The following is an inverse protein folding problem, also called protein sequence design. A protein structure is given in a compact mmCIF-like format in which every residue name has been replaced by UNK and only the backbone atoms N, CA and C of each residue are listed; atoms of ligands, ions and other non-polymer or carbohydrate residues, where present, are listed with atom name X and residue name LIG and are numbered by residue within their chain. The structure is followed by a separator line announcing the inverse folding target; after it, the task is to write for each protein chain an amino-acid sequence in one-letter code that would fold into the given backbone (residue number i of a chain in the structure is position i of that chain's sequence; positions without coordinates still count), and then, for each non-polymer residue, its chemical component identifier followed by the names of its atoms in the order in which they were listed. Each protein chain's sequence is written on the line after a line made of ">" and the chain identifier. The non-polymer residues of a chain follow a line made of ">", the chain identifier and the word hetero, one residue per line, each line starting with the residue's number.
data_IF_901573859039
#
_entry.id   IF_901573859039
#
_cell.length_a   1.000
_cell.length_b   1.000
_cell.length_c   1.000
_cell.angle_alpha   90.00
_cell.angle_beta   90.00
_cell.angle_gamma   90.00
#
_symmetry.space_group_name_H-M   'P 1'
#
loop_
_entity.id
_entity.type
_entity.pdbx_description
1 polymer ?
#
# COMPACT_ATOMS: atom_id res chain seq x y z
N UNK A 1 27.71 10.75 42.68
CA UNK A 1 28.41 11.99 41.10
C UNK A 1 28.52 10.68 40.79
N UNK A 2 30.29 9.84 40.60
CA UNK A 2 30.52 9.29 39.18
C UNK A 2 29.41 7.82 39.68
N UNK A 3 28.68 7.37 40.31
CA UNK A 3 28.11 6.17 40.25
C UNK A 3 26.59 6.16 38.99
N UNK A 4 26.12 7.24 39.90
CA UNK A 4 24.52 7.80 39.37
C UNK A 4 24.68 8.37 37.98
N UNK A 5 25.85 8.66 37.60
CA UNK A 5 26.54 9.46 35.79
C UNK A 5 26.55 8.06 34.95
N UNK A 6 27.10 6.70 35.83
CA UNK A 6 27.12 5.69 35.19
C UNK A 6 26.25 4.52 34.72
N UNK A 7 25.15 5.01 35.82
CA UNK A 7 24.13 4.00 35.55
C UNK A 7 23.06 5.18 34.27
N UNK A 8 23.14 5.99 34.53
CA UNK A 8 22.38 6.68 33.63
C UNK A 8 22.97 6.55 32.20
N UNK A 9 24.36 7.00 32.07
CA UNK A 9 24.67 5.66 30.87
C UNK A 9 24.81 4.52 30.08
N UNK A 10 24.50 3.94 31.13
CA UNK A 10 23.76 2.80 30.54
C UNK A 10 22.53 2.12 30.40
N UNK A 11 21.58 2.99 31.19
CA UNK A 11 20.50 3.30 30.64
C UNK A 11 20.04 3.95 29.62
N UNK A 12 21.07 5.34 29.01
CA UNK A 12 20.89 5.67 27.62
C UNK A 12 21.26 4.64 26.50
N UNK A 13 22.22 3.78 26.51
CA UNK A 13 22.94 2.87 25.77
C UNK A 13 21.69 1.85 25.29
N UNK A 14 21.02 1.01 26.41
CA UNK A 14 19.98 0.48 26.43
C UNK A 14 18.74 0.72 25.60
N UNK A 15 18.36 1.76 26.15
CA UNK A 15 17.22 3.00 25.09
C UNK A 15 17.69 2.60 24.15
N UNK A 16 18.67 2.83 23.60
CA UNK A 16 19.15 3.69 22.21
C UNK A 16 19.39 2.31 21.28
N UNK A 17 20.11 1.35 21.85
CA UNK A 17 20.14 -0.24 21.33
C UNK A 17 18.84 -0.83 21.01
N UNK A 18 18.04 -0.64 22.34
CA UNK A 18 16.46 -1.46 22.02
C UNK A 18 15.89 -0.66 20.73
N UNK A 19 15.90 0.90 20.80
CA UNK A 19 15.22 2.05 19.80
C UNK A 19 15.71 1.33 18.23
N UNK A 20 17.29 1.35 18.17
CA UNK A 20 17.20 0.71 16.77
C UNK A 20 16.82 -0.85 16.89
N UNK A 21 16.76 -1.86 17.46
CA UNK A 21 16.23 -2.63 16.91
C UNK A 21 15.10 -2.39 16.39
N UNK A 22 13.99 -2.03 17.30
CA UNK A 22 12.73 -1.70 16.54
C UNK A 22 12.49 -1.15 15.41
N UNK A 23 13.54 0.07 15.02
CA UNK A 23 13.82 0.99 13.81
C UNK A 23 14.65 0.08 12.60
N UNK A 24 15.55 -1.31 12.84
CA UNK A 24 15.90 -2.37 12.17
C UNK A 24 14.89 -3.03 11.63
N UNK A 25 14.11 -3.33 12.51
CA UNK A 25 13.13 -4.24 11.99
C UNK A 25 11.75 -3.47 10.57
N UNK A 26 11.76 -2.18 11.76
CA UNK A 26 10.52 -1.32 10.56
C UNK A 26 11.35 -1.39 9.50
N UNK A 27 11.95 -0.83 9.36
CA UNK A 27 13.30 -0.49 7.81
C UNK A 27 13.09 -1.92 7.52
N UNK A 28 12.81 -3.18 7.45
CA UNK A 28 13.17 -4.25 6.90
C UNK A 28 11.04 -5.06 6.66
N UNK A 29 11.02 -4.00 6.72
CA UNK A 29 9.30 -4.20 6.58
C UNK A 29 8.98 -5.62 7.72
N UNK A 30 9.65 -5.82 8.63
CA UNK A 30 9.06 -6.24 9.69
C UNK A 30 8.09 -6.08 10.47
N UNK A 31 7.01 -5.10 10.43
CA UNK A 31 6.33 -4.48 11.31
C UNK A 31 5.76 -4.86 12.46
N UNK A 32 5.64 -6.15 12.58
CA UNK A 32 5.36 -6.92 13.27
C UNK A 32 6.13 -6.50 15.08
N UNK A 33 7.72 -7.59 14.31
CA UNK A 33 8.58 -8.06 15.15
C UNK A 33 9.13 -6.11 15.49
N UNK A 34 9.26 -5.08 14.48
CA UNK A 34 9.41 -3.99 14.95
C UNK A 34 8.11 -3.30 16.43
N UNK A 35 6.93 -3.40 16.66
CA UNK A 35 5.65 -3.31 17.19
C UNK A 35 6.26 -4.23 18.36
N UNK A 36 6.33 -5.38 18.51
CA UNK A 36 7.04 -6.23 19.40
C UNK A 36 8.14 -5.68 20.34
N UNK A 37 8.97 -5.23 19.61
CA UNK A 37 9.76 -4.44 20.21
C UNK A 37 10.25 -3.26 20.94
N UNK A 38 8.68 -2.50 20.44
CA UNK A 38 8.02 -1.20 20.58
C UNK A 38 7.92 -1.34 22.22
N UNK A 39 7.05 -2.34 22.33
CA UNK A 39 6.19 -2.59 23.17
C UNK A 39 6.85 -2.74 24.59
N UNK A 40 8.00 -3.95 24.47
CA UNK A 40 9.30 -4.21 25.36
C UNK A 40 9.89 -3.23 25.75
N UNK A 41 9.85 -2.05 24.51
CA UNK A 41 10.71 -0.83 25.16
C UNK A 41 9.69 0.09 25.79
N UNK A 42 8.94 0.20 25.75
CA UNK A 42 7.65 0.54 26.28
C UNK A 42 7.60 0.36 27.87
N UNK A 43 7.65 -0.29 28.37
CA UNK A 43 7.21 -1.31 29.53
C UNK A 43 8.88 -1.09 30.27
N UNK A 44 10.13 -0.75 29.69
CA UNK A 44 11.18 -0.77 30.20
C UNK A 44 11.15 0.91 30.11
N UNK A 45 10.57 2.17 29.76
CA UNK A 45 10.61 3.08 29.23
C UNK A 45 9.71 3.90 30.89
N UNK A 46 8.86 2.93 30.91
CA UNK A 46 7.59 3.28 32.05
C UNK A 46 8.99 3.16 33.14
N UNK A 47 9.58 2.11 33.25
CA UNK A 47 9.49 1.52 34.81
C UNK A 47 11.44 2.35 35.14
N UNK A 48 11.95 2.87 34.02
CA UNK A 48 13.49 3.18 34.07
C UNK A 48 13.96 4.27 33.62
N UNK A 49 12.87 5.03 32.30
CA UNK A 49 13.09 6.39 31.82
C UNK A 49 12.36 7.72 31.47
N UNK A 50 12.96 8.66 31.34
CA UNK A 50 12.17 9.69 31.30
C UNK A 50 11.24 9.69 30.80
N UNK A 51 10.01 10.62 31.58
CA UNK A 51 8.97 11.20 30.51
C UNK A 51 8.72 11.21 29.28
N UNK A 52 9.67 12.19 28.48
CA UNK A 52 10.28 12.19 27.60
C UNK A 52 10.24 11.55 26.77
N UNK A 53 10.81 9.80 27.24
CA UNK A 53 11.22 8.58 26.67
C UNK A 53 9.80 8.00 26.13
N UNK A 54 9.37 7.84 27.38
CA UNK A 54 7.85 7.30 27.51
C UNK A 54 7.41 8.07 26.85
N UNK A 55 6.85 9.21 26.36
CA UNK A 55 6.09 9.78 25.11
C UNK A 55 6.67 9.88 23.91
N UNK A 56 7.68 9.31 23.52
CA UNK A 56 8.56 9.28 22.51
C UNK A 56 8.23 8.03 21.83
N UNK A 57 8.00 6.67 22.73
CA UNK A 57 7.76 5.30 22.29
C UNK A 57 6.15 5.21 22.12
N UNK A 58 5.62 5.77 23.27
CA UNK A 58 4.19 5.89 22.60
C UNK A 58 3.57 6.33 21.72
N UNK A 59 4.17 7.64 21.25
CA UNK A 59 3.68 8.43 19.95
C UNK A 59 4.46 6.94 18.59
N UNK A 60 5.71 6.67 19.00
CA UNK A 60 5.73 6.08 18.17
C UNK A 60 4.98 4.27 17.90
N UNK A 61 4.90 3.70 18.93
CA UNK A 61 3.71 2.28 18.99
C UNK A 61 2.34 3.18 18.14
N UNK A 62 1.80 3.88 18.34
CA UNK A 62 0.54 4.52 17.60
C UNK A 62 1.42 4.86 16.12
N UNK A 63 2.07 5.22 16.19
CA UNK A 63 2.03 5.64 14.25
C UNK A 63 2.30 4.02 13.59
N UNK A 64 2.85 3.40 14.49
CA UNK A 64 3.64 1.94 13.78
C UNK A 64 2.62 0.75 13.89
N UNK A 65 1.51 0.91 14.84
CA UNK A 65 0.24 0.09 14.92
C UNK A 65 -0.57 0.62 13.54
N UNK A 66 -0.60 2.05 13.67
CA UNK A 66 -1.56 2.46 12.42
C UNK A 66 -1.04 1.96 11.15
N UNK A 67 0.70 2.27 11.05
CA UNK A 67 1.03 1.70 9.83
C UNK A 67 1.16 0.52 9.87
N UNK A 68 1.32 -0.85 10.47
CA UNK A 68 0.85 -1.77 10.37
C UNK A 68 -0.38 -2.14 9.70
N UNK A 69 -1.74 -1.72 10.25
CA UNK A 69 -2.80 -1.26 10.05
C UNK A 69 -3.13 -1.63 8.28
N UNK A 70 -2.45 -0.16 8.13
CA UNK A 70 -2.68 0.39 6.31
C UNK A 70 -2.03 -1.08 5.76
N UNK A 71 -0.81 -1.53 5.95
CA UNK A 71 0.57 -2.26 5.14
C UNK A 71 -0.55 -3.72 5.47
N UNK A 72 -1.19 -3.89 6.35
CA UNK A 72 -2.36 -5.38 6.02
C UNK A 72 -3.60 -5.46 5.59
N UNK A 73 -4.23 -4.23 5.67
CA UNK A 73 -5.27 -3.54 4.36
C UNK A 73 -5.06 -3.92 2.92
N UNK A 74 -3.92 -3.47 2.58
CA UNK A 74 -3.13 -3.68 1.58
C UNK A 74 -3.07 -4.89 1.01
N UNK A 75 -2.24 -5.64 1.77
CA UNK A 75 -1.75 -6.95 1.37
C UNK A 75 -3.04 -7.46 1.44
N UNK A 76 -4.16 -7.57 1.96
CA UNK A 76 -5.62 -8.13 1.87
C UNK A 76 -6.23 -7.58 0.27
N UNK A 77 -6.47 -6.70 0.51
CA UNK A 77 -6.84 -5.85 -1.02
C UNK A 77 -6.08 -6.60 -2.05
N UNK A 78 -4.43 -6.41 -2.04
CA UNK A 78 -4.42 -6.74 -3.34
C UNK A 78 -4.18 -8.74 -3.25
N UNK A 79 -4.68 -9.13 -2.32
CA UNK A 79 -4.67 -10.82 -2.36
C UNK A 79 -6.26 -11.02 -2.91
N UNK A 80 -7.01 -10.04 -2.93
CA UNK A 80 -8.24 -10.44 -3.80
C UNK A 80 -8.59 -9.44 -4.87
N UNK A 81 -6.91 -9.15 -5.40
CA UNK A 81 -6.96 -8.18 -6.90
C UNK A 81 -7.47 -6.76 -6.68
N UNK A 82 -7.98 -6.49 -5.55
CA UNK A 82 -8.24 -5.26 -5.75
C UNK A 82 -7.35 -4.60 -5.65
N UNK A 83 -6.28 -3.97 -6.94
CA UNK A 83 -5.03 -3.43 -6.84
C UNK A 83 -5.17 -1.48 -6.53
N UNK A 84 -6.61 -1.24 -6.67
CA UNK A 84 -6.75 0.30 -6.87
C UNK A 84 -6.99 0.58 -5.33
N UNK A 85 -8.16 -0.13 -4.86
CA UNK A 85 -7.90 -0.12 -2.95
C UNK A 85 -6.66 -0.42 -2.56
N UNK A 86 -5.78 -1.72 -2.81
CA UNK A 86 -4.64 -1.58 -2.32
C UNK A 86 -3.46 -0.60 -2.39
N UNK A 87 -3.45 -0.03 -3.68
CA UNK A 87 -2.56 1.32 -3.95
C UNK A 87 -2.67 2.45 -2.87
N UNK A 88 -4.31 2.99 -2.61
CA UNK A 88 -4.74 4.03 -1.13
C UNK A 88 -4.09 3.60 -0.12
N UNK A 89 -4.16 2.50 0.11
CA UNK A 89 -3.78 1.80 1.35
C UNK A 89 -2.64 1.54 2.10
N UNK A 90 -1.47 1.38 1.05
CA UNK A 90 0.07 1.33 0.92
C UNK A 90 0.51 2.93 0.73
N UNK A 91 -0.21 3.65 0.31
CA UNK A 91 -0.60 5.19 0.22
C UNK A 91 -0.45 5.95 1.27
N UNK A 92 -1.29 5.83 2.03
CA UNK A 92 -1.41 5.77 3.52
C UNK A 92 -0.58 5.60 4.27
N UNK A 93 -0.13 4.31 4.39
CA UNK A 93 0.69 3.29 4.96
C UNK A 93 2.11 4.33 5.12
N UNK A 94 2.54 4.85 3.39
CA UNK A 94 3.43 6.01 3.15
C UNK A 94 3.62 7.58 3.40
N UNK A 95 2.22 7.65 3.28
CA UNK A 95 2.44 9.06 4.45
C UNK A 95 2.46 9.20 5.62
N UNK A 96 1.94 8.37 6.44
CA UNK A 96 2.22 7.84 7.67
C UNK A 96 4.09 7.78 8.03
N UNK A 97 4.45 6.86 7.84
CA UNK A 97 6.43 6.65 7.81
C UNK A 97 6.83 6.14 6.34
N UNK A 98 7.37 7.27 5.63
CA UNK A 98 8.05 7.22 4.40
C UNK A 98 8.85 6.45 4.48
N UNK A 99 9.05 5.13 3.67
CA UNK A 99 10.23 4.24 3.82
C UNK A 99 10.75 3.69 2.66
N UNK A 100 11.65 3.24 1.61
CA UNK A 100 12.03 2.46 0.71
C UNK A 100 10.99 1.02 0.58
N UNK A 101 10.69 0.05 1.84
CA UNK A 101 9.88 -0.90 1.88
C UNK A 101 8.42 -0.74 1.42
N UNK A 102 7.96 0.56 1.37
CA UNK A 102 6.54 0.92 1.28
C UNK A 102 6.84 1.26 -0.21
N UNK A 103 7.34 2.13 -0.76
CA UNK A 103 7.80 2.61 -2.01
C UNK A 103 7.90 1.52 -2.46
N UNK A 104 8.94 0.43 -2.17
CA UNK A 104 8.82 -1.25 -3.37
C UNK A 104 7.31 -1.65 -3.51
N UNK A 105 6.54 -1.64 -2.33
CA UNK A 105 5.32 -2.15 -2.27
C UNK A 105 4.67 -1.52 -3.55
N UNK A 106 4.46 -0.17 -3.19
CA UNK A 106 3.33 1.19 -4.26
C UNK A 106 4.09 0.66 -5.34
N UNK A 107 5.30 0.81 -6.32
CA UNK A 107 6.05 0.81 -7.13
C UNK A 107 5.66 -0.48 -7.81
N UNK A 108 6.00 -1.97 -7.61
CA UNK A 108 5.13 -2.75 -7.75
C UNK A 108 3.88 -3.89 -7.70
N UNK A 109 2.47 -3.26 -6.92
CA UNK A 109 1.61 -3.00 -6.69
C UNK A 109 0.83 -2.27 -8.24
N UNK A 110 1.17 -0.79 -8.42
CA UNK A 110 1.08 0.16 -9.30
C UNK A 110 1.55 -0.50 -11.03
N UNK A 111 3.08 -1.19 -11.31
CA UNK A 111 2.85 -1.93 -12.24
C UNK A 111 2.42 -3.28 -12.58
N UNK A 112 2.05 -4.01 -11.73
CA UNK A 112 0.64 -5.04 -11.83
C UNK A 112 -0.69 -4.85 -12.24
N UNK A 113 -1.28 -3.52 -11.59
CA UNK A 113 -2.26 -2.64 -11.82
C UNK A 113 -1.92 -2.06 -13.65
N UNK A 114 -1.07 -1.26 -13.87
CA UNK A 114 -0.89 -1.41 -15.44
C UNK A 114 -0.76 -2.07 -16.31
N UNK A 115 -0.47 -3.48 -15.89
CA UNK A 115 0.16 -4.80 -16.69
C UNK A 115 -1.09 -5.18 -16.78
N UNK A 116 -1.98 -5.13 -16.12
CA UNK A 116 -3.68 -5.51 -15.96
C UNK A 116 -4.14 -5.17 -16.73
N UNK A 117 -4.26 -3.59 -16.74
CA UNK A 117 -5.15 -2.72 -17.14
C UNK A 117 -4.89 -3.04 -18.79
N UNK A 118 -3.70 -2.83 -19.22
CA UNK A 118 -2.82 -2.66 -20.42
C UNK A 118 -3.49 -4.06 -21.30
N UNK A 119 -3.42 -5.11 -20.63
CA UNK A 119 -3.68 -6.26 -21.42
C UNK A 119 -5.18 -6.36 -21.76
N UNK A 120 -6.27 -5.79 -20.48
CA UNK A 120 -7.26 -5.95 -21.31
C UNK A 120 -7.86 -5.45 -22.03
N UNK A 121 -7.32 -3.33 -22.04
CA UNK A 121 -7.26 -2.67 -23.31
C UNK A 121 -7.06 -3.53 -24.67
N UNK A 122 -5.64 -3.98 -24.81
CA UNK A 122 -5.07 -4.16 -25.67
C UNK A 122 -6.10 -5.57 -26.24
N UNK A 123 -6.45 -6.56 -25.73
CA UNK A 123 -7.16 -7.34 -25.57
C UNK A 123 -8.63 -7.12 -26.61
N UNK A 124 -9.58 -5.95 -25.72
CA UNK A 124 -10.80 -5.27 -26.33
C UNK A 124 -10.50 -4.55 -27.78
N UNK A 125 -9.29 -4.11 -27.46
CA UNK A 125 -8.74 -3.54 -28.94
C UNK A 125 -8.40 -4.09 -29.83
N UNK A 126 -8.01 -5.42 -29.92
CA UNK A 126 -8.08 -6.25 -30.99
C UNK A 126 -9.06 -7.01 -31.22
N UNK A 127 -10.55 -7.30 -30.31
CA UNK A 127 -12.06 -7.31 -30.96
C UNK A 127 -12.25 -6.70 -31.72
N UNK A 128 -12.22 -5.25 -31.59
CA UNK A 128 -12.59 -4.31 -32.57
C UNK A 128 -12.16 -4.02 -33.96
N UNK A 129 -10.64 -4.47 -33.75
CA UNK A 129 -9.72 -4.22 -35.09
C UNK A 129 -10.08 -5.71 -35.90
N UNK A 130 -10.01 -6.99 -35.47
CA UNK A 130 -10.58 -8.09 -36.00
C UNK A 130 -12.01 -8.27 -37.29
N UNK A 131 -12.68 -7.27 -36.77
CA UNK A 131 -14.27 -6.94 -37.51
C UNK A 131 -14.69 -6.04 -36.49
N UNK A 132 -14.66 -4.95 -37.07
CA UNK A 132 -15.41 -3.55 -36.24
C UNK A 132 -17.18 -3.74 -36.38
N UNK A 133 -17.41 -4.49 -37.43
CA UNK A 133 -18.61 -4.12 -37.82
C UNK A 133 -19.20 -5.28 -37.12
N UNK A 134 -18.58 -5.99 -36.67
CA UNK A 134 -19.10 -7.63 -35.74
C UNK A 134 -19.64 -6.58 -34.58
N UNK A 135 -21.23 -7.11 -34.33
CA UNK A 135 -21.87 -6.75 -33.12
C UNK A 135 -21.45 -7.38 -31.68
N UNK A 136 -20.95 -9.04 -31.63
CA UNK A 136 -20.66 -9.43 -31.21
C UNK A 136 -19.42 -9.47 -30.43
N UNK A 137 -18.29 -8.91 -31.30
CA UNK A 137 -16.85 -8.54 -31.23
C UNK A 137 -17.12 -7.25 -29.89
N UNK A 138 -18.24 -6.20 -30.78
CA UNK A 138 -18.20 -5.23 -30.03
C UNK A 138 -18.58 -5.29 -28.63
N UNK A 139 -19.91 -6.06 -27.91
CA UNK A 139 -20.29 -6.41 -27.12
C UNK A 139 -19.03 -7.03 -26.15
N UNK A 140 -17.83 -7.93 -27.09
CA UNK A 140 -16.72 -8.83 -26.34
C UNK A 140 -16.03 -7.50 -25.76
N UNK A 141 -15.61 -6.45 -26.57
CA UNK A 141 -14.36 -5.79 -26.14
C UNK A 141 -15.33 -4.72 -25.31
N UNK A 142 -16.01 -4.35 -25.42
CA UNK A 142 -17.20 -3.28 -24.33
C UNK A 142 -16.92 -4.49 -22.28
N UNK A 143 -16.71 -5.74 -22.58
CA UNK A 143 -17.07 -6.61 -21.54
C UNK A 143 -15.37 -6.47 -20.89
N UNK A 144 -14.78 -7.07 -21.73
CA UNK A 144 -12.88 -6.34 -21.67
C UNK A 144 -12.47 -5.18 -20.96
N UNK A 145 -12.86 -3.78 -21.55
CA UNK A 145 -13.10 -2.51 -21.12
C UNK A 145 -13.84 -2.38 -19.59
N UNK A 146 -14.86 -2.80 -19.59
CA UNK A 146 -15.69 -3.11 -18.14
C UNK A 146 -14.88 -3.66 -16.91
N UNK A 147 -14.16 -4.97 -17.56
CA UNK A 147 -12.66 -5.46 -16.54
C UNK A 147 -11.32 -3.98 -16.08
N UNK A 148 -11.28 -3.81 -17.36
CA UNK A 148 -9.84 -2.86 -17.12
C UNK A 148 -10.73 -1.47 -16.15
N UNK A 149 -11.82 -0.67 -16.46
CA UNK A 149 -12.75 0.29 -15.65
C UNK A 149 -12.82 -0.28 -14.52
N UNK A 150 -12.87 -1.45 -13.34
CA UNK A 150 -12.80 -2.04 -12.37
C UNK A 150 -11.15 -1.88 -11.97
N UNK A 151 -10.46 -1.84 -12.71
CA UNK A 151 -8.97 -1.75 -12.21
C UNK A 151 -8.45 0.01 -11.80
N UNK A 152 -9.13 0.15 -13.25
CA UNK A 152 -8.90 2.30 -13.31
C UNK A 152 -10.07 2.60 -13.20
N UNK A 153 -11.08 3.01 -12.31
CA UNK A 153 -11.97 3.45 -12.51
C UNK A 153 -12.32 5.00 -13.05
N UNK A 154 -10.83 5.63 -13.35
CA UNK A 154 -11.35 7.01 -13.75
C UNK A 154 -10.21 6.97 -15.05
N UNK A 155 -10.92 6.11 -15.44
CA UNK A 155 -9.89 6.34 -16.92
C UNK A 155 -10.27 6.62 -17.80
N UNK A 156 -11.10 7.88 -18.50
CA UNK A 156 -11.76 8.83 -19.03
C UNK A 156 -11.66 8.72 -20.85
N UNK A 157 -10.37 7.99 -21.31
CA UNK A 157 -10.63 7.61 -22.27
C UNK A 157 -11.08 6.34 -22.81
N UNK A 158 -10.95 5.40 -21.68
CA UNK A 158 -11.80 4.07 -21.70
C UNK A 158 -12.86 4.08 -21.74
N UNK A 159 -13.54 5.14 -20.81
CA UNK A 159 -15.12 5.34 -20.87
C UNK A 159 -15.07 6.02 -21.98
N UNK A 160 -14.64 6.73 -22.92
CA UNK A 160 -15.39 7.88 -23.65
C UNK A 160 -15.51 6.30 -25.12
N UNK A 161 -14.39 5.85 -25.29
CA UNK A 161 -14.24 4.47 -25.94
C UNK A 161 -15.39 3.71 -25.96
N UNK A 162 -15.62 3.28 -24.56
CA UNK A 162 -17.27 2.43 -24.08
C UNK A 162 -18.16 2.90 -24.67
N UNK A 163 -18.31 4.00 -24.33
CA UNK A 163 -19.69 5.17 -24.99
C UNK A 163 -20.11 5.25 -26.71
N UNK A 164 -18.78 5.29 -27.36
CA UNK A 164 -18.90 5.14 -28.59
C UNK A 164 -19.04 4.15 -29.21
N UNK A 165 -18.78 3.15 -28.78
CA UNK A 165 -19.07 1.33 -29.46
C UNK A 165 -20.55 1.42 -28.76
N UNK A 166 -20.67 1.59 -27.39
CA UNK A 166 -22.68 1.44 -27.36
C UNK A 166 -23.50 1.93 -27.88
N UNK A 167 -22.74 3.49 -28.44
CA UNK A 167 -23.30 4.08 -29.85
C UNK A 167 -23.82 3.27 -31.09
N UNK A 168 -22.56 2.98 -31.04
CA UNK A 168 -22.35 2.00 -32.56
C UNK A 168 -23.25 0.66 -32.38
N UNK A 169 -23.32 0.13 -31.61
CA UNK A 169 -24.49 -0.95 -31.67
C UNK A 169 -26.23 -0.50 -31.48
N UNK A 170 -26.04 0.02 -30.58
CA UNK A 170 -27.63 1.03 -30.82
C UNK A 170 -28.20 1.74 -31.67
N UNK A 171 -26.50 2.08 -32.64
CA UNK A 171 -27.57 2.81 -34.50
C UNK A 171 -27.51 1.45 -34.88
N UNK A 172 -27.12 0.44 -34.99
CA UNK A 172 -26.71 -0.90 -36.08
C UNK A 172 -28.36 -1.70 -35.90
N UNK A 173 -29.55 -1.17 -35.17
CA UNK A 173 -30.47 -2.04 -34.92
C UNK A 173 -31.56 -1.67 -35.73
#
# INVERSE_FOLDING_TARGET
>A
KRVEQAKREVDNALFAEKWRAAEAAKFNGEYDTALIRLYDLQELAEKYFTTNRTEMVAHRLETWTELRMRMQAGDSLLFLEDYFAALQSYASAFELAPDNKIRDVLDATQKTLDDKFNDLVSRGDDMIRMNAANRVNREQALGLYEKALRLKPEDENLIRKMEEIKKSINLGN
#
